data_IF_244330218427
#
_entry.id   IF_244330218427
#
_cell.length_a   1.000
_cell.length_b   1.000
_cell.length_c   1.000
_cell.angle_alpha   90.00
_cell.angle_beta   90.00
_cell.angle_gamma   90.00
#
_symmetry.space_group_name_H-M   'P 1'
#
loop_
_entity.id
_entity.type
_entity.pdbx_description
1 polymer ?
#
# COMPACT_ATOMS: atom_id res chain seq x y z
N UNK A 1 5.67 -2.71 -4.78
CA UNK A 1 5.96 -3.87 -4.47
C UNK A 1 5.05 -4.34 -3.44
N UNK A 2 4.77 -5.39 -3.68
CA UNK A 2 4.53 -5.60 -2.74
C UNK A 2 4.72 -7.72 -2.02
N UNK A 3 4.63 -7.68 -0.74
CA UNK A 3 5.34 -8.75 -0.42
C UNK A 3 3.94 -9.12 0.32
N UNK A 4 3.40 -10.87 0.13
CA UNK A 4 3.08 -11.43 0.91
C UNK A 4 3.50 -12.50 1.42
N UNK A 5 2.51 -13.08 2.76
CA UNK A 5 3.54 -13.92 3.58
C UNK A 5 2.58 -14.91 4.20
N UNK A 6 2.98 -16.48 4.16
CA UNK A 6 1.53 -16.86 4.30
C UNK A 6 2.03 -18.14 5.51
N UNK A 7 2.26 -17.77 6.76
CA UNK A 7 2.99 -18.90 7.98
C UNK A 7 2.01 -19.49 7.95
N UNK A 8 0.96 -19.73 7.69
CA UNK A 8 -0.11 -21.17 7.75
C UNK A 8 -1.05 -20.68 6.65
N UNK A 9 -1.78 -22.23 5.94
CA UNK A 9 -3.38 -22.32 5.77
C UNK A 9 -4.58 -21.05 6.10
N UNK A 10 -4.45 -21.14 7.19
CA UNK A 10 -5.25 -19.73 7.64
C UNK A 10 -5.29 -18.87 7.89
N UNK A 11 -3.58 -18.27 7.98
CA UNK A 11 -3.21 -16.91 8.08
C UNK A 11 -2.14 -16.44 6.89
N UNK A 12 -2.84 -15.15 5.89
CA UNK A 12 -2.13 -14.50 5.10
C UNK A 12 -1.65 -13.51 5.89
N UNK A 13 -0.47 -12.84 5.83
CA UNK A 13 -0.27 -11.40 5.89
C UNK A 13 0.26 -10.69 4.66
N UNK A 14 -0.06 -9.55 4.14
CA UNK A 14 0.45 -8.58 2.70
C UNK A 14 0.98 -7.37 3.70
N UNK A 15 2.53 -7.31 2.96
CA UNK A 15 2.30 -6.07 2.66
C UNK A 15 2.77 -5.04 1.74
N UNK A 16 1.89 -4.17 1.65
CA UNK A 16 1.74 -3.48 0.51
C UNK A 16 2.25 -2.08 0.15
N UNK A 17 3.10 -1.67 -0.46
CA UNK A 17 4.46 -0.42 -0.37
C UNK A 17 3.95 0.03 -2.09
N UNK A 18 3.04 1.29 -2.21
CA UNK A 18 2.80 1.84 -2.93
C UNK A 18 3.53 3.08 -3.11
N UNK A 19 4.59 3.47 -4.47
CA UNK A 19 4.89 3.95 -4.74
C UNK A 19 4.60 5.26 -5.97
N UNK A 20 3.71 5.81 -5.83
CA UNK A 20 2.76 6.83 -6.98
C UNK A 20 3.01 8.04 -7.31
N UNK A 21 3.80 8.02 -8.30
CA UNK A 21 4.82 9.35 -8.24
C UNK A 21 4.11 9.67 -10.08
N UNK A 22 3.17 10.93 -9.70
CA UNK A 22 2.25 11.34 -10.56
C UNK A 22 2.91 12.47 -11.65
N UNK A 23 3.23 12.57 -13.09
CA UNK A 23 3.81 13.41 -13.45
C UNK A 23 2.74 14.04 -14.02
N UNK A 24 1.35 14.32 -13.87
CA UNK A 24 0.66 14.75 -14.57
C UNK A 24 -0.91 14.93 -13.39
N UNK A 25 -0.85 14.69 -12.77
CA UNK A 25 -1.92 14.64 -11.76
C UNK A 25 -1.72 15.42 -10.03
N UNK A 26 -2.11 16.51 -10.01
CA UNK A 26 -1.34 17.29 -8.68
C UNK A 26 -2.55 16.09 -7.50
N UNK A 27 -1.25 15.21 -6.78
CA UNK A 27 -2.39 14.39 -6.09
C UNK A 27 -2.46 15.64 -4.58
N UNK A 28 -3.96 15.68 -4.21
CA UNK A 28 -3.91 17.08 -2.77
C UNK A 28 -4.12 16.56 -1.32
N UNK A 29 -3.08 16.57 -1.31
CA UNK A 29 -2.25 16.00 -0.02
C UNK A 29 -2.55 17.15 1.36
N UNK A 30 -4.03 17.59 1.35
CA UNK A 30 -4.23 18.45 2.45
C UNK A 30 -4.47 19.47 1.47
N UNK A 31 -3.42 20.40 1.32
CA UNK A 31 -3.79 22.21 0.75
C UNK A 31 -2.50 22.17 -0.29
N UNK A 32 -0.88 21.19 -0.03
CA UNK A 32 -0.42 21.32 -1.45
C UNK A 32 -0.49 20.23 -2.03
N UNK A 33 -0.41 20.61 -3.14
CA UNK A 33 -0.03 19.84 -4.46
C UNK A 33 1.35 18.93 -4.39
N UNK A 34 1.20 17.93 -4.04
CA UNK A 34 2.28 16.32 -3.89
C UNK A 34 2.38 15.82 -5.26
N UNK A 35 3.28 15.69 -5.98
CA UNK A 35 4.01 15.03 -7.26
C UNK A 35 4.21 13.47 -6.64
N UNK A 36 4.18 12.98 -5.75
CA UNK A 36 4.71 11.38 -4.83
C UNK A 36 4.04 11.27 -3.79
N UNK A 37 2.62 10.30 -3.81
CA UNK A 37 2.15 9.80 -3.25
C UNK A 37 2.46 8.06 -2.56
N UNK A 38 3.23 8.25 -1.13
CA UNK A 38 3.90 6.67 -0.75
C UNK A 38 2.70 6.48 0.15
N UNK A 39 1.94 4.88 -0.06
CA UNK A 39 1.07 3.93 0.76
C UNK A 39 2.11 3.19 1.24
N UNK A 40 1.73 2.78 2.43
CA UNK A 40 2.42 1.69 3.23
C UNK A 40 1.02 1.37 3.95
N UNK A 41 0.43 -0.29 3.08
CA UNK A 41 -0.04 -1.04 4.02
C UNK A 41 -0.08 -1.85 4.56
N UNK A 42 -0.27 -2.44 5.73
CA UNK A 42 -0.48 -3.74 6.10
C UNK A 42 -1.67 -4.29 6.37
N UNK A 43 -1.52 -5.66 5.66
CA UNK A 43 -2.97 -6.46 5.96
C UNK A 43 -2.66 -7.90 6.74
N UNK A 44 -3.40 -8.13 7.66
CA UNK A 44 -3.95 -9.42 8.30
C UNK A 44 -4.84 -10.28 7.79
N UNK A 45 -4.99 -11.08 7.17
CA UNK A 45 -6.16 -11.89 6.44
C UNK A 45 -6.35 -12.99 7.34
N UNK A 46 -7.52 -13.96 8.12
CA UNK A 46 -7.50 -14.68 8.60
C UNK A 46 -8.53 -15.62 7.85
N UNK A 47 -8.30 -16.89 7.54
CA UNK A 47 -9.54 -17.50 6.50
C UNK A 47 -9.72 -18.38 7.56
N UNK A 48 -11.31 -18.54 7.44
CA UNK A 48 -11.87 -19.79 8.75
C UNK A 48 -12.50 -20.79 7.46
#
# INVERSE_FOLDING_TARGET
MTLQYKPAPSLITRLEFRYDKSNQNVFLDGRSPTDNQQTLAVEAIFLF
#
